data_IF_259645490791
#
_entry.id   IF_259645490791
#
_cell.length_a   1.000
_cell.length_b   1.000
_cell.length_c   1.000
_cell.angle_alpha   90.00
_cell.angle_beta   90.00
_cell.angle_gamma   90.00
#
_symmetry.space_group_name_H-M   'P 1'
#
loop_
_entity.id
_entity.type
_entity.pdbx_description
1 polymer ?
#
# COMPACT_ATOMS: atom_id res chain seq x y z
N UNK A 1 60.45 -10.69 -27.50
CA UNK A 1 59.93 -11.06 -26.69
C UNK A 1 59.38 -9.85 -25.51
N UNK A 2 58.59 -9.06 -25.68
CA UNK A 2 57.74 -8.14 -24.78
C UNK A 2 56.64 -8.91 -24.00
N UNK A 3 56.74 -9.21 -23.10
CA UNK A 3 55.59 -9.46 -22.06
C UNK A 3 55.14 -8.11 -21.34
N UNK A 4 53.97 -8.63 -22.27
CA UNK A 4 52.44 -6.92 -21.66
C UNK A 4 51.91 -8.19 -20.13
N UNK A 5 51.85 -7.41 -18.87
CA UNK A 5 50.90 -7.57 -17.81
C UNK A 5 50.28 -6.71 -17.96
N UNK A 6 49.15 -7.34 -18.44
CA UNK A 6 47.79 -6.76 -18.25
C UNK A 6 47.38 -6.95 -16.47
N UNK A 7 46.96 -5.30 -16.22
CA UNK A 7 46.44 -5.14 -15.02
C UNK A 7 44.72 -4.91 -14.93
N UNK A 8 44.24 -6.39 -14.49
CA UNK A 8 43.09 -6.66 -13.74
C UNK A 8 42.49 -5.41 -12.73
N UNK A 9 41.89 -4.51 -13.25
CA UNK A 9 41.07 -3.48 -12.45
C UNK A 9 40.15 -4.42 -11.85
N UNK A 10 39.94 -4.58 -10.78
CA UNK A 10 38.59 -5.21 -10.50
C UNK A 10 37.85 -3.93 -9.72
N UNK A 11 37.08 -3.75 -10.01
CA UNK A 11 35.87 -2.79 -9.99
C UNK A 11 34.81 -3.39 -8.74
N UNK A 12 35.40 -2.86 -7.68
CA UNK A 12 34.94 -2.86 -6.34
C UNK A 12 33.32 -2.50 -6.77
N UNK A 13 32.30 -3.26 -6.45
CA UNK A 13 30.87 -2.99 -6.49
C UNK A 13 30.86 -1.61 -5.38
N UNK A 14 30.39 -0.98 -5.75
CA UNK A 14 29.98 0.87 -4.73
C UNK A 14 28.71 0.21 -4.38
N UNK A 15 28.68 -0.06 -3.22
CA UNK A 15 27.43 -0.68 -2.30
C UNK A 15 26.77 1.23 -1.72
N UNK A 16 26.08 1.71 -2.43
CA UNK A 16 25.06 2.60 -1.95
C UNK A 16 25.15 2.47 -0.24
N UNK A 17 25.87 3.62 0.29
CA UNK A 17 25.26 3.54 1.94
C UNK A 17 23.58 4.08 2.29
N UNK A 18 23.10 2.89 2.80
CA UNK A 18 21.48 3.31 2.89
C UNK A 18 21.21 4.48 4.06
N UNK A 19 19.91 5.39 3.40
CA UNK A 19 19.97 6.61 3.59
C UNK A 19 19.62 6.69 5.36
N UNK A 20 19.97 7.53 5.58
CA UNK A 20 20.14 7.81 7.11
C UNK A 20 19.05 9.03 7.38
N UNK A 21 18.14 8.79 8.22
CA UNK A 21 17.09 10.59 8.67
C UNK A 21 17.83 10.21 9.88
N UNK A 22 18.83 10.61 10.49
CA UNK A 22 19.15 10.70 12.07
C UNK A 22 19.26 12.28 12.14
N UNK A 23 18.67 12.81 12.41
CA UNK A 23 18.59 14.39 12.49
C UNK A 23 18.10 15.24 11.84
N UNK A 24 16.65 14.26 11.20
CA UNK A 24 15.87 15.28 10.09
C UNK A 24 15.13 15.25 11.31
N UNK A 25 14.53 16.56 10.44
CA UNK A 25 13.22 17.41 11.48
C UNK A 25 12.33 17.04 10.95
N UNK A 26 10.77 17.24 10.78
CA UNK A 26 9.69 16.48 10.38
C UNK A 26 8.60 17.83 10.99
N UNK A 27 8.03 18.50 9.44
CA UNK A 27 7.49 19.81 9.47
C UNK A 27 6.00 19.73 8.86
N UNK A 28 5.32 19.61 9.56
CA UNK A 28 3.71 20.14 9.06
C UNK A 28 3.30 20.98 8.64
N UNK A 29 3.22 22.14 7.25
CA UNK A 29 3.22 23.21 6.99
C UNK A 29 1.71 23.17 6.26
N UNK A 30 0.91 24.10 7.39
CA UNK A 30 -0.55 24.52 6.25
C UNK A 30 -0.24 25.52 5.44
N UNK A 31 -0.75 24.90 4.26
CA UNK A 31 -0.87 25.60 2.91
C UNK A 31 -1.89 26.61 2.19
N UNK A 32 -1.26 28.09 2.37
CA UNK A 32 -2.13 28.66 2.08
C UNK A 32 -1.39 29.09 0.52
N UNK A 33 -0.59 28.51 -0.38
CA UNK A 33 -0.10 28.56 -1.41
C UNK A 33 -0.51 27.49 -2.27
N UNK A 34 -0.47 27.13 -3.52
CA UNK A 34 -0.29 26.10 -3.98
C UNK A 34 1.19 25.03 -4.32
N UNK A 35 0.95 24.03 -3.89
CA UNK A 35 2.06 22.82 -3.95
C UNK A 35 3.02 23.35 -4.58
N UNK A 36 3.10 24.02 -5.84
CA UNK A 36 3.78 24.20 -6.67
C UNK A 36 4.70 25.30 -6.27
N UNK A 37 4.09 26.26 -5.72
CA UNK A 37 4.86 27.27 -4.99
C UNK A 37 5.54 26.88 -3.78
N UNK A 38 4.78 25.66 -3.00
CA UNK A 38 5.89 25.59 -2.10
C UNK A 38 7.07 24.79 -2.42
N UNK A 39 6.95 24.11 -3.00
CA UNK A 39 7.84 23.10 -3.84
C UNK A 39 9.62 23.93 -4.68
N UNK A 40 8.88 25.36 -5.46
CA UNK A 40 9.87 26.00 -5.55
C UNK A 40 10.87 26.50 -4.64
N UNK A 41 9.98 26.88 -3.54
CA UNK A 41 10.69 27.21 -2.11
C UNK A 41 12.20 26.53 -1.56
N UNK A 42 11.28 25.35 -1.67
CA UNK A 42 11.89 24.19 -0.97
C UNK A 42 13.17 23.47 -1.78
N UNK A 43 12.92 23.54 -3.30
CA UNK A 43 13.68 23.06 -3.82
C UNK A 43 15.54 23.29 -3.68
N UNK A 44 15.58 24.13 -3.27
CA UNK A 44 17.35 24.72 -2.81
C UNK A 44 17.40 23.56 -1.38
N UNK A 45 16.52 22.96 -0.74
CA UNK A 45 17.01 22.32 0.68
C UNK A 45 17.11 20.68 0.35
N UNK A 46 17.42 20.08 1.25
CA UNK A 46 17.22 18.34 1.02
C UNK A 46 16.09 18.20 1.90
N UNK A 47 15.06 17.83 1.64
CA UNK A 47 13.97 17.77 2.25
C UNK A 47 13.36 16.29 0.98
N UNK A 48 12.40 15.84 2.10
CA UNK A 48 12.03 14.33 2.10
C UNK A 48 10.40 14.36 2.26
N UNK A 49 9.52 14.15 1.16
CA UNK A 49 8.49 14.28 1.42
C UNK A 49 7.56 13.06 2.33
N UNK A 50 6.96 13.59 3.34
CA UNK A 50 6.70 12.43 4.24
C UNK A 50 4.93 12.72 4.35
N UNK A 51 4.28 13.09 3.46
CA UNK A 51 2.98 13.08 3.42
C UNK A 51 2.09 12.04 2.47
N UNK A 52 1.31 11.86 2.53
CA UNK A 52 0.42 10.93 1.88
C UNK A 52 -0.31 11.15 0.54
N UNK A 53 0.65 12.47 -0.06
CA UNK A 53 0.00 12.61 -1.56
C UNK A 53 0.46 14.04 -1.36
N UNK A 54 0.17 14.59 -2.53
CA UNK A 54 0.03 16.06 -2.91
C UNK A 54 -1.25 16.79 -2.35
N UNK A 55 -1.48 16.76 -1.04
CA UNK A 55 -2.66 17.45 -0.10
C UNK A 55 -2.50 18.56 -0.93
N UNK A 56 -3.61 19.60 -1.37
CA UNK A 56 -3.27 20.94 -1.52
C UNK A 56 -3.49 22.09 -0.72
N UNK A 57 -3.89 21.15 1.03
CA UNK A 57 -4.38 22.22 2.01
C UNK A 57 -3.14 22.03 3.09
N UNK A 58 -2.01 21.27 3.08
CA UNK A 58 -0.82 21.01 3.89
C UNK A 58 -0.03 20.20 2.91
N UNK A 59 1.75 20.36 3.76
CA UNK A 59 2.70 19.38 3.23
C UNK A 59 3.43 19.01 4.29
N UNK A 60 3.71 17.13 4.48
CA UNK A 60 4.34 16.98 5.45
C UNK A 60 5.81 16.70 4.97
N UNK A 61 6.87 17.34 5.62
CA UNK A 61 8.36 17.18 4.90
C UNK A 61 9.10 16.64 6.11
N UNK A 62 9.98 15.86 5.70
CA UNK A 62 11.30 15.86 6.90
C UNK A 62 12.70 16.55 6.20
N UNK A 63 13.06 17.56 7.08
CA UNK A 63 14.32 18.29 6.69
C UNK A 63 15.59 17.91 6.84
N UNK A 64 16.43 17.82 6.09
CA UNK A 64 17.83 17.26 6.61
C UNK A 64 18.37 18.23 7.62
N UNK A 65 19.20 17.99 8.52
CA UNK A 65 20.21 18.59 9.87
C UNK A 65 20.64 19.99 9.32
N UNK A 66 21.47 19.76 8.08
CA UNK A 66 22.27 21.08 7.61
C UNK A 66 21.15 22.09 7.07
N UNK A 67 19.82 22.24 6.56
CA UNK A 67 18.79 23.15 6.23
C UNK A 67 18.13 23.43 7.16
N UNK A 68 17.73 22.55 7.95
CA UNK A 68 17.25 22.82 9.31
C UNK A 68 16.88 24.52 9.49
N UNK A 69 18.18 25.62 9.67
CA UNK A 69 18.09 26.99 9.57
C UNK A 69 17.53 27.55 8.43
N UNK A 70 17.73 27.01 7.61
CA UNK A 70 17.13 27.92 5.91
C UNK A 70 16.13 27.33 5.83
N UNK A 71 15.45 26.35 6.10
CA UNK A 71 14.14 26.48 6.23
C UNK A 71 13.34 27.37 6.99
N UNK A 72 13.31 27.73 8.33
CA UNK A 72 12.95 28.12 9.58
C UNK A 72 13.15 29.39 8.77
N UNK A 73 14.29 29.74 8.14
CA UNK A 73 14.38 31.12 7.60
C UNK A 73 13.63 31.42 6.26
N UNK A 74 12.77 30.79 6.24
CA UNK A 74 11.61 30.54 4.93
C UNK A 74 10.16 31.60 5.72
N UNK A 75 9.76 31.17 6.63
CA UNK A 75 9.10 32.43 7.71
C UNK A 75 7.70 31.39 7.27
N UNK A 76 7.31 30.07 6.94
CA UNK A 76 6.35 29.11 6.08
C UNK A 76 5.62 28.84 7.80
N UNK A 77 4.25 28.66 7.72
CA UNK A 77 3.69 28.73 8.64
C UNK A 77 3.47 26.83 8.76
N UNK A 78 4.72 26.52 9.80
CA UNK A 78 4.80 25.13 9.63
C UNK A 78 5.17 24.85 11.52
N UNK A 79 4.26 23.51 11.74
CA UNK A 79 4.65 23.36 13.09
C UNK A 79 5.18 21.72 12.99
N UNK A 80 5.99 21.54 13.72
CA UNK A 80 7.11 20.24 14.30
C UNK A 80 6.30 18.27 14.50
N UNK A 81 6.42 18.39 13.63
CA UNK A 81 5.69 17.02 13.34
C UNK A 81 6.99 16.08 14.60
N UNK A 82 7.92 15.92 13.89
CA UNK A 82 9.33 14.85 14.61
C UNK A 82 10.47 15.54 14.83
N UNK A 83 11.13 15.63 16.18
CA UNK A 83 12.25 16.28 16.47
C UNK A 83 13.75 15.58 15.79
N UNK A 84 13.08 13.81 15.53
CA UNK A 84 14.31 13.21 14.56
C UNK A 84 14.08 12.20 13.92
N UNK A 85 13.11 12.13 13.15
CA UNK A 85 12.57 11.07 12.02
C UNK A 85 13.67 9.64 12.49
N UNK A 86 14.69 9.48 12.78
CA UNK A 86 15.73 8.58 12.96
C UNK A 86 15.55 7.99 14.18
N UNK A 87 14.70 8.81 14.62
CA UNK A 87 14.63 8.30 16.16
C UNK A 87 13.32 8.00 16.13
N UNK A 88 12.05 8.04 15.11
CA UNK A 88 10.98 7.64 14.80
C UNK A 88 10.87 6.36 14.52
N UNK A 89 12.10 5.83 13.14
CA UNK A 89 12.11 5.06 12.08
C UNK A 89 12.94 3.62 13.60
N UNK A 90 13.40 4.70 14.20
CA UNK A 90 14.16 3.02 15.60
C UNK A 90 12.79 2.64 16.05
N UNK A 91 11.80 2.99 15.99
CA UNK A 91 10.26 2.92 16.61
C UNK A 91 9.78 1.46 16.20
N UNK A 92 10.27 1.28 14.57
CA UNK A 92 9.52 -0.17 13.83
C UNK A 92 10.29 -1.07 14.49
N UNK A 93 11.46 -0.54 15.06
CA UNK A 93 12.22 -2.30 15.50
C UNK A 93 13.26 -2.67 14.11
N UNK A 94 13.70 -3.78 14.28
CA UNK A 94 14.68 -4.76 13.17
C UNK A 94 13.34 -5.58 12.68
N UNK A 95 13.47 -5.96 11.43
CA UNK A 95 12.82 -7.02 10.72
C UNK A 95 12.86 -8.39 11.44
N UNK A 96 11.56 -9.00 11.41
CA UNK A 96 11.90 -10.17 12.43
C UNK A 96 12.14 -11.31 10.86
N UNK A 97 13.50 -12.34 10.74
CA UNK A 97 12.87 -13.46 10.24
C UNK A 97 11.55 -14.50 10.63
N UNK A 98 10.82 -14.48 9.72
CA UNK A 98 9.93 -15.74 9.64
C UNK A 98 10.72 -17.20 9.77
N UNK A 99 10.23 -18.15 10.72
CA UNK A 99 10.47 -18.85 10.32
C UNK A 99 9.29 -20.38 10.33
N UNK A 100 8.65 -20.45 9.54
CA UNK A 100 7.77 -21.38 8.93
C UNK A 100 7.40 -22.72 10.38
N UNK A 101 6.82 -22.88 10.68
CA UNK A 101 6.45 -23.94 11.28
C UNK A 101 6.12 -25.13 10.83
N UNK A 102 8.00 -25.74 10.86
CA UNK A 102 7.82 -26.86 10.48
C UNK A 102 7.24 -28.36 11.48
N UNK A 103 6.12 -28.50 10.76
CA UNK A 103 5.43 -30.07 11.73
C UNK A 103 5.70 -31.33 11.05
N UNK A 104 5.60 -32.05 12.22
CA UNK A 104 5.74 -33.53 12.27
C UNK A 104 5.78 -34.21 10.36
N UNK A 105 6.14 -35.27 9.47
CA UNK A 105 5.34 -35.48 8.59
C UNK A 105 3.87 -36.26 9.00
N UNK A 106 3.15 -35.48 8.04
CA UNK A 106 1.68 -35.94 7.81
C UNK A 106 0.84 -35.27 8.74
N UNK A 107 1.09 -34.33 9.39
CA UNK A 107 0.07 -33.42 9.91
C UNK A 107 0.07 -32.40 8.96
N UNK A 108 -1.44 -31.88 9.16
CA UNK A 108 -1.56 -30.69 8.40
C UNK A 108 -1.25 -29.61 8.44
N UNK A 109 -0.17 -28.66 8.53
CA UNK A 109 -0.04 -27.64 9.53
C UNK A 109 -1.16 -26.53 9.55
N UNK A 110 -0.98 -25.72 10.60
CA UNK A 110 -2.16 -25.17 10.97
C UNK A 110 -1.73 -23.41 10.50
N UNK A 111 -2.90 -22.67 10.51
CA UNK A 111 -2.10 -21.48 10.01
C UNK A 111 -0.43 -20.63 10.90
N UNK A 112 -0.12 -19.76 10.79
CA UNK A 112 0.74 -19.02 11.03
C UNK A 112 0.43 -18.67 12.59
N UNK A 113 1.84 -18.59 13.21
CA UNK A 113 1.23 -18.14 14.35
C UNK A 113 1.19 -17.06 14.78
N UNK A 114 0.22 -16.30 15.78
CA UNK A 114 -0.07 -14.67 16.00
C UNK A 114 1.34 -13.89 16.02
N UNK A 115 2.27 -14.36 16.28
CA UNK A 115 3.75 -13.78 16.45
C UNK A 115 3.87 -12.76 15.57
N UNK A 116 3.34 -13.84 14.15
CA UNK A 116 3.75 -13.05 13.24
C UNK A 116 3.03 -11.73 13.03
N UNK A 117 2.42 -10.87 13.79
CA UNK A 117 1.85 -10.05 13.90
C UNK A 117 2.18 -9.14 14.81
N UNK A 118 3.48 -9.71 15.16
CA UNK A 118 4.18 -9.03 16.41
C UNK A 118 5.48 -8.02 15.67
N UNK A 119 5.74 -8.00 14.59
CA UNK A 119 6.80 -7.67 13.81
C UNK A 119 6.37 -7.30 12.36
N UNK A 120 7.60 -6.31 11.79
CA UNK A 120 7.32 -6.31 10.65
C UNK A 120 8.78 -7.15 9.93
N UNK A 121 8.38 -7.98 8.87
CA UNK A 121 9.10 -8.94 7.81
C UNK A 121 9.51 -8.62 6.64
N UNK A 122 10.11 -9.15 6.47
CA UNK A 122 10.85 -9.07 4.74
C UNK A 122 10.55 -9.74 3.83
N UNK A 123 10.50 -9.38 2.65
CA UNK A 123 9.51 -9.78 1.42
C UNK A 123 9.90 -11.02 1.01
N UNK A 124 10.49 -11.67 0.84
CA UNK A 124 10.66 -13.13 1.15
C UNK A 124 9.53 -13.68 2.18
N UNK A 125 9.76 -13.42 3.56
CA UNK A 125 9.29 -13.92 4.57
C UNK A 125 7.17 -13.89 4.08
N UNK A 126 6.88 -12.52 3.67
CA UNK A 126 5.14 -12.59 3.19
C UNK A 126 5.10 -13.61 1.94
N UNK A 127 5.73 -13.61 0.95
CA UNK A 127 5.90 -15.04 0.52
C UNK A 127 5.80 -16.08 0.80
N UNK A 128 6.16 -16.63 2.55
CA UNK A 128 6.47 -18.02 2.87
C UNK A 128 5.17 -17.74 3.83
N UNK A 129 4.52 -16.43 4.24
CA UNK A 129 3.41 -16.56 5.04
C UNK A 129 1.97 -17.11 3.98
N UNK A 130 2.07 -16.73 2.64
CA UNK A 130 0.71 -17.15 1.47
C UNK A 130 0.60 -18.52 2.00
N UNK A 131 2.27 -19.39 1.30
CA UNK A 131 2.63 -21.00 1.58
C UNK A 131 1.96 -21.61 2.50
N UNK A 132 2.25 -20.86 3.78
CA UNK A 132 1.55 -21.58 5.16
C UNK A 132 0.29 -21.54 5.11
N UNK A 133 -0.42 -19.93 4.79
CA UNK A 133 -2.01 -20.51 4.57
C UNK A 133 -2.66 -21.55 4.18
N UNK A 134 -1.91 -21.33 2.71
CA UNK A 134 -2.19 -22.40 2.08
C UNK A 134 -2.14 -23.40 2.26
N UNK A 135 -1.09 -24.22 2.81
CA UNK A 135 -0.63 -25.34 3.32
C UNK A 135 -1.61 -25.79 4.36
N UNK A 136 -1.77 -25.06 5.29
CA UNK A 136 -3.02 -25.08 6.65
C UNK A 136 -4.12 -25.05 5.50
N UNK A 137 -4.70 -24.43 4.39
CA UNK A 137 -5.93 -24.11 3.58
C UNK A 137 -6.16 -25.26 2.46
N UNK A 138 -5.64 -26.31 2.37
CA UNK A 138 -4.98 -26.71 0.59
C UNK A 138 -6.18 -27.07 0.06
N UNK A 139 -7.60 -27.63 0.58
CA UNK A 139 -8.44 -27.51 -0.34
C UNK A 139 -9.34 -26.46 -0.69
N UNK A 140 -9.33 -25.36 -0.22
CA UNK A 140 -10.09 -24.37 -0.41
C UNK A 140 -9.06 -23.26 -0.68
N UNK A 141 -7.56 -23.16 -1.00
CA UNK A 141 -6.95 -22.20 -2.09
C UNK A 141 -5.88 -22.96 -2.38
N UNK A 142 -5.24 -21.83 -3.33
CA UNK A 142 -4.13 -21.66 -3.78
C UNK A 142 -3.31 -20.63 -4.28
N UNK A 143 -2.10 -20.53 -3.76
CA UNK A 143 -1.34 -19.65 -4.46
C UNK A 143 -0.55 -19.40 -5.78
N UNK A 144 -0.77 -18.11 -6.19
CA UNK A 144 -0.56 -17.65 -7.56
C UNK A 144 0.45 -16.89 -7.99
N UNK A 145 1.32 -16.45 -8.52
CA UNK A 145 1.86 -15.12 -9.34
C UNK A 145 1.34 -15.06 -10.58
N UNK A 146 0.74 -13.94 -10.06
CA UNK A 146 0.03 -12.89 -11.28
C UNK A 146 1.11 -12.08 -12.65
N UNK A 147 2.25 -12.35 -11.86
CA UNK A 147 3.36 -11.51 -12.75
C UNK A 147 4.75 -11.75 -11.86
N UNK A 148 5.48 -10.55 -12.57
CA UNK A 148 6.85 -10.39 -11.85
C UNK A 148 7.04 -8.51 -12.23
N UNK A 149 7.65 -8.02 -11.04
CA UNK A 149 8.28 -6.67 -11.21
C UNK A 149 9.13 -6.37 -12.15
N UNK A 150 9.60 -5.04 -11.95
CA UNK A 150 10.68 -4.69 -13.09
C UNK A 150 12.03 -5.67 -12.54
N UNK A 151 12.44 -5.84 -11.66
CA UNK A 151 13.50 -6.37 -11.22
C UNK A 151 13.09 -8.14 -10.96
N UNK A 152 12.34 -8.51 -11.31
CA UNK A 152 11.93 -10.01 -11.14
C UNK A 152 11.39 -10.36 -9.85
N UNK A 153 10.77 -10.00 -9.23
CA UNK A 153 10.49 -10.40 -8.28
C UNK A 153 8.58 -10.46 -8.38
N UNK A 154 8.39 -12.05 -8.25
CA UNK A 154 7.59 -12.35 -8.26
C UNK A 154 5.81 -11.14 -7.42
N UNK A 155 4.96 -11.27 -8.46
CA UNK A 155 3.26 -10.06 -7.47
C UNK A 155 2.68 -11.41 -7.67
N UNK A 156 2.90 -11.96 -6.10
CA UNK A 156 2.44 -13.58 -5.37
C UNK A 156 0.93 -12.61 -4.78
N UNK A 157 0.11 -13.57 -5.15
CA UNK A 157 -1.18 -13.74 -3.87
C UNK A 157 -1.65 -15.20 -4.03
N UNK A 158 -3.03 -14.92 -3.22
CA UNK A 158 -3.78 -16.48 -2.52
C UNK A 158 -5.04 -16.03 -2.93
N UNK A 159 -5.63 -17.25 -3.87
CA UNK A 159 -7.03 -17.46 -3.81
C UNK A 159 -7.52 -18.17 -3.08
N UNK A 160 -8.58 -17.79 -2.69
CA UNK A 160 -9.62 -18.60 -1.54
C UNK A 160 -11.12 -18.74 -2.20
N UNK A 161 -11.75 -19.65 -1.97
CA UNK A 161 -13.04 -20.19 -2.43
C UNK A 161 -13.67 -21.12 -1.37
N UNK A 162 -14.81 -21.57 -1.19
CA UNK A 162 -16.05 -22.04 -0.52
C UNK A 162 -16.12 -23.32 -0.97
N UNK A 163 -17.13 -24.51 -0.66
CA UNK A 163 -17.90 -25.56 -1.54
C UNK A 163 -18.05 -25.56 -2.92
N UNK A 164 -17.95 -24.37 -3.43
CA UNK A 164 -18.44 -24.89 -4.75
C UNK A 164 -17.14 -25.16 -5.58
N UNK A 165 -16.45 -25.05 -5.12
CA UNK A 165 -14.72 -24.97 -5.89
C UNK A 165 -14.43 -23.37 -6.42
N UNK A 166 -12.99 -23.45 -6.94
CA UNK A 166 -12.17 -22.25 -7.53
C UNK A 166 -13.31 -21.78 -8.75
N UNK A 167 -13.46 -19.96 -8.89
CA UNK A 167 -13.82 -19.55 -9.36
C UNK A 167 -15.23 -19.91 -9.55
N UNK A 168 -16.29 -20.13 -9.32
CA UNK A 168 -17.61 -20.68 -9.06
C UNK A 168 -18.24 -19.63 -8.92
N UNK A 169 -17.69 -18.24 -8.35
CA UNK A 169 -18.79 -16.47 -7.76
C UNK A 169 -17.97 -15.37 -7.97
N UNK A 170 -18.48 -14.31 -7.42
CA UNK A 170 -17.82 -12.99 -8.42
C UNK A 170 -16.51 -12.64 -7.33
N UNK A 171 -15.63 -12.76 -7.99
CA UNK A 171 -14.49 -11.93 -7.09
C UNK A 171 -14.81 -10.66 -6.33
N UNK A 172 -13.53 -10.92 -5.65
CA UNK A 172 -13.30 -10.44 -4.46
C UNK A 172 -11.59 -9.99 -4.44
N UNK A 173 -11.17 -8.98 -4.64
CA UNK A 173 -9.63 -8.45 -5.37
C UNK A 173 -9.01 -7.50 -4.02
N UNK A 174 -8.26 -7.62 -3.66
CA UNK A 174 -7.34 -7.37 -2.35
C UNK A 174 -5.76 -6.99 -2.85
N UNK A 175 -5.52 -5.70 -3.18
CA UNK A 175 -4.33 -5.40 -3.34
C UNK A 175 -3.67 -4.58 -2.57
N UNK A 176 -2.55 -4.44 -1.28
CA UNK A 176 -2.25 -4.17 -0.64
C UNK A 176 -0.10 -3.63 -1.04
N UNK A 177 0.13 -2.82 -0.14
CA UNK A 177 1.56 -2.18 -0.36
C UNK A 177 1.61 -1.79 -1.89
N UNK A 178 1.27 -1.01 -2.20
CA UNK A 178 1.45 -0.24 -3.63
C UNK A 178 2.56 1.25 -3.47
N UNK A 179 2.11 1.78 -2.07
CA UNK A 179 3.23 2.54 -2.03
C UNK A 179 4.21 1.73 -1.06
N UNK A 180 5.50 1.79 -1.39
CA UNK A 180 6.80 0.77 -0.49
C UNK A 180 7.05 0.81 1.03
N UNK A 181 6.68 2.51 1.14
CA UNK A 181 6.87 2.88 3.15
C UNK A 181 5.86 2.45 3.63
N UNK A 182 4.94 1.95 3.11
CA UNK A 182 3.33 2.01 4.08
C UNK A 182 3.28 0.26 4.77
N UNK A 183 4.16 0.06 5.26
CA UNK A 183 4.36 -1.29 5.83
C UNK A 183 3.12 -1.57 6.80
N UNK A 184 2.50 -0.99 7.52
CA UNK A 184 1.79 -1.41 8.00
C UNK A 184 0.48 -1.97 7.41
N UNK A 185 0.14 -2.13 6.08
CA UNK A 185 -0.48 -2.38 4.56
C UNK A 185 -0.49 -3.97 4.93
N UNK A 186 0.83 -4.47 4.01
CA UNK A 186 1.22 -6.29 4.05
C UNK A 186 0.26 -6.97 5.25
N UNK A 187 0.94 -6.36 6.75
CA UNK A 187 0.48 -7.37 7.63
C UNK A 187 -0.74 -7.12 7.80
N UNK A 188 -1.53 -5.97 7.92
CA UNK A 188 -2.73 -5.61 7.96
C UNK A 188 -3.70 -6.37 6.93
N UNK A 189 -3.49 -6.98 6.02
CA UNK A 189 -4.12 -7.49 4.61
C UNK A 189 -3.60 -9.25 5.09
N UNK A 190 -2.80 -9.20 5.63
CA UNK A 190 -2.01 -10.76 6.13
C UNK A 190 -3.24 -11.19 7.45
N UNK A 191 -3.66 -10.33 8.17
CA UNK A 191 -4.41 -10.23 9.44
C UNK A 191 -5.82 -10.88 9.00
N UNK A 192 -6.52 -10.02 7.72
CA UNK A 192 -7.59 -10.13 7.25
C UNK A 192 -7.58 -11.27 6.65
N UNK A 193 -7.10 -12.06 5.49
CA UNK A 193 -6.72 -13.24 5.11
C UNK A 193 -6.19 -13.93 6.20
N UNK A 194 -5.92 -14.15 7.31
CA UNK A 194 -5.68 -15.19 8.24
C UNK A 194 -6.98 -14.91 9.10
N UNK A 195 -7.92 -14.42 9.64
CA UNK A 195 -8.88 -14.10 9.96
C UNK A 195 -10.12 -14.90 8.96
N UNK A 196 -10.35 -14.76 7.35
CA UNK A 196 -10.75 -15.29 6.71
C UNK A 196 -10.99 -16.85 7.03
N UNK A 197 -9.27 -17.16 6.56
CA UNK A 197 -9.51 -18.83 6.66
C UNK A 197 -9.33 -19.32 7.63
N UNK A 198 -9.21 -18.85 9.62
CA UNK A 198 -9.36 -19.48 10.78
C UNK A 198 -10.82 -19.47 11.48
N UNK A 199 -11.36 -18.24 10.58
CA UNK A 199 -13.44 -18.64 10.91
C UNK A 199 -14.11 -19.38 9.47
N UNK A 200 -13.30 -20.08 9.09
CA UNK A 200 -13.87 -20.68 7.73
C UNK A 200 -13.51 -22.07 8.44
N UNK A 201 -12.18 -22.29 8.98
CA UNK A 201 -12.17 -23.78 9.46
C UNK A 201 -13.03 -23.62 10.99
N UNK A 202 -13.01 -22.80 11.87
CA UNK A 202 -13.96 -22.69 12.76
C UNK A 202 -15.48 -22.15 12.42
N UNK A 203 -15.86 -22.21 11.08
CA UNK A 203 -17.34 -22.60 10.87
C UNK A 203 -17.84 -21.00 11.59
N UNK A 204 -17.23 -20.00 11.22
CA UNK A 204 -18.14 -18.86 12.13
C UNK A 204 -19.06 -18.25 10.68
N UNK A 205 -20.11 -17.70 10.81
CA UNK A 205 -21.19 -17.45 10.28
C UNK A 205 -20.40 -16.60 8.97
N UNK A 206 -19.63 -15.55 9.24
CA UNK A 206 -19.31 -14.44 8.61
C UNK A 206 -18.18 -15.17 7.42
N UNK A 207 -17.38 -15.70 7.82
CA UNK A 207 -16.06 -16.41 7.17
C UNK A 207 -16.92 -17.68 5.77
N UNK A 208 -17.37 -18.03 6.43
CA UNK A 208 -18.37 -19.28 5.56
C UNK A 208 -19.00 -18.95 4.84
N UNK A 209 -19.85 -17.74 4.95
CA UNK A 209 -20.69 -17.24 4.38
C UNK A 209 -19.97 -16.40 3.15
N UNK A 210 -18.88 -15.70 3.53
CA UNK A 210 -18.03 -15.16 2.61
C UNK A 210 -17.37 -15.83 1.31
N UNK A 211 -16.20 -16.85 1.88
CA UNK A 211 -15.90 -17.50 1.69
C UNK A 211 -16.76 -18.73 0.37
N UNK A 212 -17.83 -19.03 1.38
CA UNK A 212 -18.74 -19.91 0.13
C UNK A 212 -19.42 -19.18 -0.71
N UNK A 213 -19.75 -17.82 -1.38
CA UNK A 213 -20.56 -17.17 -2.36
C UNK A 213 -19.44 -16.46 -3.03
N UNK A 214 -18.15 -16.04 -2.23
CA UNK A 214 -17.09 -15.41 -2.98
C UNK A 214 -15.85 -16.06 -3.41
N UNK A 215 -15.31 -15.62 -4.36
CA UNK A 215 -13.65 -16.15 -4.62
C UNK A 215 -12.55 -14.88 -4.32
N UNK A 216 -12.03 -14.90 -3.49
CA UNK A 216 -10.82 -14.34 -3.23
C UNK A 216 -9.72 -14.17 -3.42
N UNK A 217 -9.07 -13.34 -4.25
CA UNK A 217 -8.22 -13.25 -4.60
C UNK A 217 -7.14 -11.77 -3.84
N UNK A 218 -6.07 -12.29 -2.92
CA UNK A 218 -5.26 -10.99 -2.29
C UNK A 218 -3.68 -11.13 -2.04
N UNK A 219 -3.62 -9.86 -2.61
CA UNK A 219 -2.01 -9.97 -2.95
C UNK A 219 -1.80 -8.30 -1.66
N UNK A 220 -0.58 -9.06 -0.46
CA UNK A 220 -0.65 -8.22 0.29
C UNK A 220 0.39 -7.40 -0.25
N UNK A 221 1.72 -7.84 -0.97
CA UNK A 221 2.58 -6.48 -1.50
C UNK A 221 2.58 -6.80 -2.90
N UNK A 222 1.85 -5.67 -3.56
CA UNK A 222 2.04 -5.75 -5.09
C UNK A 222 3.31 -5.01 -5.88
N UNK A 223 4.13 -3.96 -5.38
CA UNK A 223 4.97 -2.99 -5.28
C UNK A 223 6.86 -3.80 -4.50
N UNK A 224 6.78 -5.55 -4.94
CA UNK A 224 8.11 -6.08 -4.39
C UNK A 224 9.33 -5.12 -4.34
N UNK A 225 9.45 -4.60 -5.66
CA UNK A 225 11.07 -3.51 -5.57
C UNK A 225 11.07 -2.38 -4.73
N UNK A 226 9.88 -2.15 -4.63
CA UNK A 226 10.32 -0.73 -3.80
C UNK A 226 9.83 -1.04 -2.54
N UNK A 227 9.34 -2.01 -2.00
CA UNK A 227 9.29 -2.95 -0.64
C UNK A 227 10.65 -2.98 -0.18
N UNK A 228 10.94 -4.05 -1.38
CA UNK A 228 12.76 -4.18 -0.94
C UNK A 228 13.92 -2.67 -0.33
N UNK A 229 13.35 -2.37 -1.15
CA UNK A 229 14.37 -1.15 -1.33
C UNK A 229 14.07 0.16 -0.07
N UNK A 230 12.60 -0.17 0.20
CA UNK A 230 11.98 0.22 1.99
C UNK A 230 13.42 -0.08 2.87
N UNK A 231 13.96 -1.57 3.23
CA UNK A 231 14.78 -1.86 4.11
C UNK A 231 15.88 -1.96 4.14
N UNK A 232 15.96 -2.28 2.61
CA UNK A 232 17.98 -2.34 2.14
C UNK A 232 18.47 -0.64 2.19
N UNK A 233 17.60 0.15 1.56
CA UNK A 233 18.46 1.48 0.76
C UNK A 233 17.92 2.97 1.62
N UNK A 234 16.40 3.10 1.18
CA UNK A 234 15.47 3.88 1.83
C UNK A 234 14.01 3.84 2.41
N UNK A 235 14.01 3.83 3.91
CA UNK A 235 12.71 3.42 4.20
C UNK A 235 11.58 4.18 4.22
N UNK A 236 11.79 5.61 3.73
CA UNK A 236 10.57 6.22 2.70
C UNK A 236 10.20 6.26 1.86
N UNK A 237 11.11 5.38 0.88
CA UNK A 237 10.62 5.35 -0.72
C UNK A 237 8.95 4.82 -0.77
N UNK A 238 8.49 5.37 -1.45
CA UNK A 238 7.02 5.47 -1.74
C UNK A 238 7.18 4.67 -3.45
N UNK A 239 7.72 5.32 -4.45
CA UNK A 239 7.38 4.66 -5.79
C UNK A 239 7.83 3.20 -6.29
N UNK A 240 7.60 3.07 -7.04
CA UNK A 240 8.21 1.48 -7.92
C UNK A 240 9.91 1.90 -8.31
N UNK A 241 10.64 0.61 -8.58
CA UNK A 241 12.31 0.58 -8.99
C UNK A 241 12.31 1.28 -10.24
N UNK A 242 11.04 1.72 -11.68
CA UNK A 242 11.36 1.82 -12.59
C UNK A 242 12.55 2.86 -13.13
N UNK A 243 13.90 2.62 -14.43
CA UNK A 243 14.13 3.60 -14.57
C UNK A 243 13.97 3.99 -16.10
N UNK A 244 13.94 5.26 -16.12
CA UNK A 244 13.56 5.73 -17.00
C UNK A 244 14.74 6.40 -18.08
N UNK A 245 14.80 6.14 -19.24
CA UNK A 245 15.87 7.01 -20.06
C UNK A 245 16.09 8.34 -19.74
N UNK A 246 16.85 8.88 -19.64
CA UNK A 246 16.95 10.41 -19.89
C UNK A 246 16.50 11.51 -18.28
N UNK A 247 15.64 10.18 -17.39
CA UNK A 247 14.98 10.70 -15.99
C UNK A 247 16.53 10.68 -15.14
N UNK A 248 16.42 11.58 -13.96
CA UNK A 248 17.63 12.10 -13.00
C UNK A 248 16.58 11.15 -11.85
N UNK A 249 15.66 10.74 -11.51
CA UNK A 249 14.93 10.30 -10.36
C UNK A 249 14.44 8.92 -10.90
N UNK A 250 14.17 8.14 -10.26
CA UNK A 250 13.89 6.60 -10.59
C UNK A 250 12.25 6.24 -9.66
N UNK A 251 11.54 5.61 -10.53
CA UNK A 251 10.56 5.15 -10.20
C UNK A 251 9.30 6.26 -10.70
N UNK A 252 7.91 5.23 -10.75
CA UNK A 252 6.84 5.79 -11.20
C UNK A 252 5.72 5.73 -9.91
N UNK A 253 4.63 6.71 -9.34
CA UNK A 253 3.91 6.42 -8.65
C UNK A 253 2.35 5.44 -9.28
N UNK A 254 2.68 3.88 -8.42
CA UNK A 254 1.77 2.90 -9.10
C UNK A 254 0.31 3.41 -9.31
N UNK A 255 0.27 4.39 -7.82
CA UNK A 255 -1.58 4.60 -8.26
C UNK A 255 -1.92 6.01 -8.34
N UNK A 256 -0.45 6.97 -9.60
CA UNK A 256 -1.12 7.36 -10.40
C UNK A 256 -0.94 6.77 -11.68
N UNK A 257 -0.51 5.67 -12.22
CA UNK A 257 -0.34 4.97 -13.52
C UNK A 257 -1.35 4.01 -13.75
N UNK A 258 -2.79 4.03 -13.69
CA UNK A 258 -3.52 3.29 -13.99
C UNK A 258 -4.40 4.08 -15.38
N UNK A 259 -4.38 3.53 -16.32
CA UNK A 259 -5.06 3.85 -17.55
C UNK A 259 -6.31 3.93 -17.61
N UNK A 260 -7.09 5.00 -16.88
CA UNK A 260 -8.19 5.54 -16.31
C UNK A 260 -7.87 7.20 -15.79
N UNK A 261 -8.91 8.07 -16.82
CA UNK A 261 -8.30 9.62 -16.44
C UNK A 261 -6.78 10.19 -15.86
N UNK A 262 -6.23 9.17 -16.86
CA UNK A 262 -4.54 9.18 -15.81
C UNK A 262 -3.77 10.42 -16.14
N UNK A 263 -4.34 11.32 -16.78
CA UNK A 263 -3.31 13.05 -16.86
C UNK A 263 -4.28 13.87 -16.95
N UNK A 264 -5.69 13.73 -15.89
CA UNK A 264 -6.45 14.77 -15.58
C UNK A 264 -5.06 15.48 -14.99
N UNK A 265 -5.40 17.34 -15.24
CA UNK A 265 -4.63 18.45 -14.38
C UNK A 265 -4.85 18.39 -13.10
N UNK A 266 -4.14 18.60 -12.26
CA UNK A 266 -3.37 18.68 -11.08
C UNK A 266 -3.78 16.91 -10.43
N UNK A 267 -4.49 15.96 -10.46
CA UNK A 267 -4.65 14.75 -10.01
C UNK A 267 -3.61 14.32 -9.75
N UNK A 268 -1.88 14.70 -10.62
CA UNK A 268 -1.12 13.42 -10.70
C UNK A 268 0.35 14.63 -10.88
N UNK A 269 1.76 14.42 -10.83
CA UNK A 269 2.65 14.82 -11.28
C UNK A 269 3.21 14.70 -13.13
N UNK A 270 3.46 15.08 -13.59
CA UNK A 270 4.25 14.63 -14.76
C UNK A 270 5.86 15.23 -14.61
N UNK A 271 6.29 15.08 -13.42
CA UNK A 271 7.35 14.95 -13.17
C UNK A 271 8.67 14.00 -12.13
N UNK A 272 9.47 13.44 -12.85
CA UNK A 272 9.84 11.99 -12.74
C UNK A 272 10.13 11.81 -11.15
N UNK A 273 10.52 13.34 -10.19
CA UNK A 273 11.12 13.94 -9.05
C UNK A 273 9.88 13.67 -8.13
N UNK A 274 8.57 13.85 -8.73
CA UNK A 274 7.49 13.60 -7.88
C UNK A 274 7.22 12.86 -7.03
N UNK A 275 7.27 12.22 -5.87
CA UNK A 275 6.44 11.45 -5.27
C UNK A 275 5.09 10.87 -5.68
N UNK A 276 4.13 11.41 -6.58
CA UNK A 276 2.99 11.74 -7.56
C UNK A 276 3.95 11.46 -8.92
N UNK A 277 4.32 11.03 -9.42
CA UNK A 277 4.89 10.90 -10.68
C UNK A 277 3.93 9.93 -11.35
N UNK A 278 3.34 10.32 -12.03
CA UNK A 278 2.09 9.48 -12.81
C UNK A 278 2.74 8.31 -14.13
N UNK A 279 4.48 8.55 -14.73
CA UNK A 279 5.06 7.75 -15.63
C UNK A 279 4.96 8.78 -16.79
N UNK A 280 5.47 7.73 -18.03
CA UNK A 280 5.27 8.62 -19.43
C UNK A 280 3.96 8.53 -19.86
N UNK A 281 3.24 7.25 -19.83
CA UNK A 281 2.31 6.54 -20.54
C UNK A 281 1.11 6.11 -19.56
N UNK A 282 0.40 6.20 -19.92
CA UNK A 282 -0.98 5.17 -19.01
C UNK A 282 -0.63 3.55 -19.09
N UNK A 283 -0.21 3.01 -17.53
CA UNK A 283 -0.13 1.50 -17.55
C UNK A 283 0.78 1.38 -18.18
N UNK A 284 2.07 2.04 -18.10
CA UNK A 284 3.31 1.67 -18.29
C UNK A 284 4.75 0.90 -18.07
N UNK A 285 4.29 0.66 -16.19
CA UNK A 285 4.75 0.06 -15.49
C UNK A 285 4.43 -1.42 -15.45
N UNK A 286 5.56 -2.26 -14.97
CA UNK A 286 5.58 -3.78 -15.27
C UNK A 286 4.41 -4.21 -14.19
N UNK A 287 4.66 -3.73 -13.25
CA UNK A 287 3.54 -3.76 -12.25
C UNK A 287 2.36 -3.84 -12.35
N UNK A 288 1.68 -2.47 -13.05
CA UNK A 288 0.70 -2.09 -13.64
C UNK A 288 0.02 -2.79 -14.91
N UNK A 289 0.71 -3.58 -15.70
CA UNK A 289 0.59 -4.26 -16.54
C UNK A 289 -0.19 -5.74 -15.96
N UNK A 290 0.82 -6.11 -14.71
CA UNK A 290 0.39 -7.26 -14.05
C UNK A 290 -1.26 -6.88 -13.39
N UNK A 291 -1.09 -6.00 -12.22
CA UNK A 291 -2.14 -5.99 -11.72
C UNK A 291 -3.56 -5.57 -12.38
N UNK A 292 -3.66 -4.74 -13.56
CA UNK A 292 -4.82 -5.12 -14.86
C UNK A 292 -5.19 -5.99 -15.17
N UNK A 293 -3.97 -6.75 -16.18
CA UNK A 293 -4.34 -7.69 -16.48
C UNK A 293 -4.86 -8.88 -15.02
N UNK A 294 -4.64 -9.12 -14.28
CA UNK A 294 -5.07 -10.04 -13.24
C UNK A 294 -6.17 -9.43 -12.95
N UNK A 295 -6.70 -8.03 -12.51
CA UNK A 295 -8.16 -7.58 -12.21
C UNK A 295 -9.19 -8.04 -13.13
N UNK A 296 -8.92 -8.21 -14.09
CA UNK A 296 -9.55 -8.35 -15.50
C UNK A 296 -10.26 -9.90 -16.04
N UNK A 297 -8.91 -10.09 -15.60
CA UNK A 297 -9.52 -12.04 -15.90
C UNK A 297 -9.81 -12.36 -14.85
N UNK A 298 -10.03 -12.18 -13.42
CA UNK A 298 -10.73 -12.97 -12.46
C UNK A 298 -11.92 -11.85 -12.30
N UNK A 299 -12.17 -10.88 -12.53
CA UNK A 299 -13.31 -10.23 -13.02
C UNK A 299 -14.48 -10.58 -13.92
N UNK A 300 -13.71 -10.78 -14.74
CA UNK A 300 -13.82 -11.84 -16.30
C UNK A 300 -15.12 -13.05 -16.10
N UNK A 301 -14.46 -13.23 -15.29
CA UNK A 301 -14.94 -14.96 -15.15
C UNK A 301 -16.50 -14.64 -14.38
N UNK A 302 -16.99 -13.91 -13.55
CA UNK A 302 -18.16 -14.60 -12.91
C UNK A 302 -18.41 -12.97 -12.95
N UNK A 303 -17.19 -11.85 -12.65
CA UNK A 303 -18.27 -10.37 -11.98
C UNK A 303 -16.57 -10.24 -11.01
N UNK A 304 -17.10 -8.84 -10.40
CA UNK A 304 -15.73 -8.41 -9.58
C UNK A 304 -17.12 -7.54 -8.46
N UNK A 305 -17.33 -8.24 -7.54
CA UNK A 305 -18.01 -7.21 -6.90
C UNK A 305 -17.22 -6.57 -5.55
N UNK A 306 -15.81 -6.59 -5.54
CA UNK A 306 -15.43 -5.87 -4.50
C UNK A 306 -14.06 -5.86 -4.94
N UNK A 307 -13.46 -4.56 -5.20
CA UNK A 307 -12.14 -3.94 -5.51
C UNK A 307 -11.22 -2.99 -4.27
N UNK A 308 -10.50 -3.91 -3.47
CA UNK A 308 -9.91 -2.90 -2.31
C UNK A 308 -8.31 -2.86 -2.50
N UNK A 309 -8.20 -1.37 -2.32
CA UNK A 309 -6.48 -1.07 -2.41
C UNK A 309 -6.27 -0.24 -0.89
N UNK A 310 -5.32 -1.21 -0.36
CA UNK A 310 -4.87 -0.68 0.59
C UNK A 310 -3.91 -0.14 0.61
N UNK A 311 -4.05 0.91 1.56
CA UNK A 311 -2.88 2.33 1.79
C UNK A 311 -2.40 2.44 3.51
N UNK A 312 -2.05 3.79 3.06
CA UNK A 312 -1.54 4.02 4.96
C UNK A 312 -0.71 5.35 4.31
N UNK A 313 -0.99 5.93 5.37
CA UNK A 313 -1.27 6.64 6.08
C UNK A 313 -2.97 7.53 6.46
N UNK A 314 -4.28 7.91 7.47
CA UNK A 314 -5.09 8.61 7.69
C UNK A 314 -6.36 8.87 8.09
N UNK A 315 -6.26 7.34 8.00
CA UNK A 315 -7.88 6.62 7.96
C UNK A 315 -8.95 7.37 7.81
N UNK A 316 -9.18 6.87 6.31
CA UNK A 316 -10.05 6.88 5.24
C UNK A 316 -10.17 5.53 4.55
N UNK A 317 -11.54 5.65 4.46
CA UNK A 317 -12.46 4.97 3.29
C UNK A 317 -12.54 5.68 2.44
N UNK A 318 -12.30 5.44 1.15
CA UNK A 318 -12.44 6.41 0.03
C UNK A 318 -13.11 5.75 -1.24
N UNK A 319 -13.95 6.17 -1.95
CA UNK A 319 -14.94 5.35 -2.93
C UNK A 319 -14.86 6.65 -4.15
N UNK A 320 -15.00 5.65 -5.75
CA UNK A 320 -15.05 6.45 -6.79
C UNK A 320 -16.11 7.80 -6.62
N UNK A 321 -15.40 9.36 -7.14
CA UNK A 321 -14.34 9.16 -8.33
C UNK A 321 -13.28 10.25 -7.29
N UNK A 322 -11.95 9.71 -7.56
CA UNK A 322 -10.72 10.99 -7.14
C UNK A 322 -10.59 11.68 -8.87
N UNK A 323 -10.81 11.65 -9.46
CA UNK A 323 -10.15 12.58 -10.69
C UNK A 323 -11.05 13.69 -11.23
N UNK A 324 -12.16 13.74 -10.52
CA UNK A 324 -13.45 14.50 -10.46
C UNK A 324 -14.40 15.19 -9.08
N UNK A 325 -14.33 15.76 -8.73
CA UNK A 325 -15.09 16.26 -7.44
C UNK A 325 -16.35 16.52 -7.34
N UNK A 326 -16.68 16.95 -8.87
CA UNK A 326 -17.89 16.63 -9.69
C UNK A 326 -18.99 15.58 -9.22
N UNK A 327 -18.23 14.24 -9.62
CA UNK A 327 -18.97 13.30 -10.01
C UNK A 327 -18.58 12.29 -8.64
N UNK A 328 -19.66 11.53 -8.85
CA UNK A 328 -19.84 10.31 -7.80
C UNK A 328 -20.09 9.07 -8.80
N UNK A 329 -19.87 7.84 -8.13
CA UNK A 329 -20.47 6.60 -8.65
C UNK A 329 -21.83 6.71 -8.58
N UNK A 330 -22.68 4.98 -9.74
CA UNK A 330 -24.10 5.38 -10.20
C UNK A 330 -24.84 4.77 -8.47
N UNK A 331 -23.67 4.40 -7.65
CA UNK A 331 -24.54 3.36 -6.78
C UNK A 331 -23.96 4.04 -5.74
N UNK A 332 -23.17 5.55 -5.46
CA UNK A 332 -22.33 6.22 -3.87
C UNK A 332 -23.57 5.65 -2.87
N UNK A 333 -24.86 5.72 -3.20
CA UNK A 333 -25.55 5.94 -1.87
C UNK A 333 -25.56 4.73 -1.18
N UNK A 334 -25.19 4.03 -1.90
CA UNK A 334 -25.30 2.11 -1.31
C UNK A 334 -23.57 1.98 -1.26
N UNK A 335 -22.69 2.46 -1.83
CA UNK A 335 -21.31 2.42 -1.08
C UNK A 335 -20.95 3.52 -0.01
N UNK A 336 -21.91 4.49 0.47
CA UNK A 336 -21.74 5.39 1.48
C UNK A 336 -22.51 4.81 2.57
N UNK A 337 -23.24 4.24 2.29
CA UNK A 337 -24.28 3.52 3.43
C UNK A 337 -23.06 2.40 4.23
N UNK A 338 -22.81 1.37 3.18
CA UNK A 338 -21.49 0.60 3.77
C UNK A 338 -20.89 0.93 4.18
N UNK A 339 -20.07 2.00 3.61
CA UNK A 339 -18.89 2.58 4.15
C UNK A 339 -19.34 3.54 5.65
N UNK A 340 -19.63 3.87 6.10
CA UNK A 340 -20.79 4.28 6.87
C UNK A 340 -20.36 3.34 8.43
N UNK A 341 -21.24 2.12 8.08
CA UNK A 341 -21.53 1.12 9.15
C UNK A 341 -20.29 0.40 9.02
N UNK A 342 -19.14 0.33 8.34
CA UNK A 342 -17.63 -0.36 8.14
C UNK A 342 -16.72 0.69 9.21
N UNK A 343 -16.86 2.14 8.99
CA UNK A 343 -16.14 3.16 10.04
C UNK A 343 -16.54 3.16 11.15
N UNK A 344 -18.30 3.15 11.42
CA UNK A 344 -18.48 2.42 12.93
C UNK A 344 -18.04 1.41 13.39
N UNK A 345 -18.13 -0.02 12.49
CA UNK A 345 -17.71 -0.80 13.12
C UNK A 345 -16.17 -0.88 13.28
N UNK A 346 -15.04 -0.48 12.54
CA UNK A 346 -13.70 0.60 13.25
C UNK A 346 -13.93 0.76 14.14
N UNK A 347 -14.80 1.91 14.57
CA UNK A 347 -14.70 2.59 15.57
C UNK A 347 -14.79 1.49 17.18
N UNK A 348 -15.47 0.89 16.71
CA UNK A 348 -15.98 -0.21 18.14
C UNK A 348 -14.77 -0.47 18.84
N UNK A 349 -13.94 -0.60 18.00
CA UNK A 349 -12.49 -1.78 18.47
C UNK A 349 -11.73 -0.69 19.54
N UNK A 350 -10.97 0.18 18.14
CA UNK A 350 -9.63 0.99 19.30
C UNK A 350 -10.50 2.49 19.08
N UNK A 351 -11.80 3.06 18.72
CA UNK A 351 -11.97 4.52 19.31
C UNK A 351 -11.32 5.02 17.68
N UNK A 352 -11.10 4.70 17.08
CA UNK A 352 -10.42 5.33 15.77
C UNK A 352 -11.69 5.89 14.86
N UNK A 353 -11.41 7.00 14.28
CA UNK A 353 -12.64 7.35 13.27
C UNK A 353 -11.83 7.29 12.15
N UNK A 354 -12.85 6.85 10.81
CA UNK A 354 -12.60 6.98 9.72
C UNK A 354 -13.16 7.33 9.09
N UNK A 355 -12.97 8.70 8.75
CA UNK A 355 -13.55 9.69 6.94
C UNK A 355 -13.77 8.76 6.03
N UNK A 356 -15.19 8.91 5.81
CA UNK A 356 -15.54 7.91 4.11
C UNK A 356 -16.26 9.00 3.39
N UNK A 357 -15.99 8.37 2.16
CA UNK A 357 -16.71 9.22 0.98
C UNK A 357 -15.87 8.90 -0.51
N UNK A 358 -16.84 10.35 -1.58
CA UNK A 358 -15.63 9.76 -2.63
C UNK A 358 -14.57 10.83 -2.35
N UNK A 359 -13.61 10.54 -3.03
CA UNK A 359 -11.96 10.07 -3.09
C UNK A 359 -11.60 12.23 -3.14
N UNK A 360 -12.41 12.72 -4.36
CA UNK A 360 -11.86 13.96 -4.69
C UNK A 360 -12.06 14.60 -3.37
N UNK A 361 -13.62 14.80 -3.43
CA UNK A 361 -13.79 15.68 -1.62
C UNK A 361 -13.22 15.47 -0.83
N UNK A 362 -13.15 14.48 -0.53
CA UNK A 362 -12.35 13.47 0.64
C UNK A 362 -10.56 13.55 1.44
N UNK A 363 -10.42 13.39 0.41
CA UNK A 363 -8.88 13.99 0.46
C UNK A 363 -8.10 15.16 -0.44
N UNK A 364 -8.22 14.91 -1.74
CA UNK A 364 -8.38 15.92 -2.92
C UNK A 364 -7.88 15.08 -4.42
N UNK A 365 -7.98 16.20 -5.18
CA UNK A 365 -8.08 15.42 -6.67
C UNK A 365 -7.10 14.72 -6.77
N UNK A 366 -7.21 13.30 -7.17
CA UNK A 366 -6.15 12.19 -7.53
C UNK A 366 -6.74 11.91 -9.70
N UNK A 367 -5.63 11.54 -9.94
CA UNK A 367 -5.51 10.67 -11.20
C UNK A 367 -4.72 9.76 -11.81
N UNK A 368 -5.27 8.46 -12.46
CA UNK A 368 -4.80 7.17 -12.89
C UNK A 368 -5.00 6.52 -11.90
N UNK A 369 -5.99 6.55 -10.71
CA UNK A 369 -5.90 5.74 -9.40
C UNK A 369 -6.70 4.51 -9.67
N UNK A 370 -6.19 3.46 -9.20
CA UNK A 370 -7.08 1.94 -9.04
C UNK A 370 -8.49 2.16 -8.47
N UNK A 371 -8.93 2.75 -7.87
CA UNK A 371 -10.89 2.69 -7.26
C UNK A 371 -11.21 3.13 -8.54
N UNK A 372 -11.33 4.13 -9.20
CA UNK A 372 -11.73 5.12 -10.36
C UNK A 372 -11.86 3.80 -12.16
N UNK A 373 -10.37 3.26 -11.74
CA UNK A 373 -10.24 2.30 -13.03
C UNK A 373 -11.19 0.80 -12.43
N UNK A 374 -11.08 0.43 -11.20
CA UNK A 374 -11.94 -0.77 -10.91
C UNK A 374 -13.09 -0.82 -11.14
N UNK A 375 -13.88 0.46 -10.68
CA UNK A 375 -15.12 0.88 -10.94
C UNK A 375 -16.03 0.76 -12.35
N UNK A 376 -15.09 1.72 -13.50
CA UNK A 376 -15.47 2.11 -14.36
C UNK A 376 -14.76 1.18 -15.44
N UNK A 377 -13.70 0.59 -15.48
CA UNK A 377 -13.39 -0.66 -16.44
C UNK A 377 -13.25 -1.97 -16.26
N UNK A 378 -12.74 -2.28 -14.67
CA UNK A 378 -12.79 -3.62 -13.95
C UNK A 378 -14.31 -3.81 -14.19
N UNK A 379 -15.26 -3.28 -13.87
CA UNK A 379 -16.44 -3.38 -13.74
C UNK A 379 -17.18 -3.67 -11.87
N UNK A 380 -16.32 -3.44 -11.19
CA UNK A 380 -16.00 -3.59 -9.78
C UNK A 380 -17.60 -2.61 -9.35
N UNK A 381 -18.50 -3.82 -8.84
CA UNK A 381 -19.61 -3.15 -7.99
C UNK A 381 -19.85 -2.28 -6.74
N UNK A 382 -18.35 -2.89 -6.11
CA UNK A 382 -17.77 -1.67 -4.97
C UNK A 382 -16.47 -1.75 -5.30
N UNK A 383 -15.67 -0.47 -5.29
CA UNK A 383 -14.17 -0.38 -5.47
C UNK A 383 -13.91 0.57 -4.47
N UNK A 384 -13.04 0.42 -3.37
CA UNK A 384 -12.51 1.33 -2.76
C UNK A 384 -11.35 1.52 -2.42
N UNK A 385 -10.67 2.51 -1.92
CA UNK A 385 -9.79 2.61 -1.12
C UNK A 385 -9.53 2.60 0.27
N UNK A 386 -8.74 1.97 1.10
CA UNK A 386 -8.22 2.44 2.53
C UNK A 386 -7.21 3.30 3.10
N UNK A 387 -7.29 4.30 3.51
CA UNK A 387 -6.18 4.72 3.91
C UNK A 387 -6.11 4.29 5.77
N UNK A 388 -5.35 3.60 5.99
CA UNK A 388 -5.41 2.69 7.66
C UNK A 388 -4.86 3.99 8.32
N UNK A 389 -4.72 3.73 9.76
CA UNK A 389 -3.80 4.34 10.55
C UNK A 389 -2.90 4.65 10.52
N UNK A 390 -2.00 5.65 11.04
CA UNK A 390 -2.47 6.59 11.99
C UNK A 390 -3.08 7.48 10.85
N UNK A 391 -3.88 8.80 11.84
CA UNK A 391 -4.81 9.49 11.47
C UNK A 391 -4.10 10.58 10.65
N UNK A 392 -2.51 11.27 10.94
CA UNK A 392 -1.95 12.07 10.46
C UNK A 392 -0.65 11.49 10.84
N UNK A 393 0.47 12.50 10.34
CA UNK A 393 2.29 12.30 10.98
C UNK A 393 2.50 12.11 12.00
N UNK A 394 1.80 13.34 13.27
CA UNK A 394 2.06 13.23 14.39
C UNK A 394 2.08 12.03 15.28
N UNK A 395 1.25 11.08 14.81
CA UNK A 395 0.69 10.04 15.05
C UNK A 395 1.71 8.77 14.71
N UNK A 396 2.71 9.26 14.18
CA UNK A 396 3.98 8.16 13.83
C UNK A 396 3.91 8.00 12.02
N UNK A 397 2.85 8.90 11.37
CA UNK A 397 2.82 8.86 9.75
C UNK A 397 3.23 7.12 9.42
N UNK A 398 3.92 7.32 8.04
CA UNK A 398 4.12 5.66 7.66
C UNK A 398 5.13 4.87 8.64
N UNK A 399 5.36 5.59 9.57
CA UNK A 399 6.71 4.91 10.87
C UNK A 399 5.96 4.33 11.66
N UNK A 400 5.32 3.54 12.47
CA UNK A 400 4.18 2.89 13.18
C UNK A 400 5.14 1.80 13.71
N UNK A 401 4.94 1.53 15.17
CA UNK A 401 5.77 0.51 16.06
C UNK A 401 5.03 -1.10 15.50
N UNK A 402 5.72 -1.90 16.28
CA UNK A 402 5.01 -3.11 15.61
C UNK A 402 3.54 -3.58 16.55
N UNK A 403 3.54 -3.49 17.57
CA UNK A 403 2.41 -3.16 18.27
C UNK A 403 1.14 -2.69 17.25
N UNK A 404 1.06 -1.32 16.91
CA UNK A 404 0.01 -1.12 16.04
C UNK A 404 -0.20 -2.28 14.82
N UNK A 405 0.24 -3.36 14.45
CA UNK A 405 0.46 -3.85 13.68
C UNK A 405 -1.16 -5.25 13.76
N UNK A 406 -1.69 -5.45 15.37
CA UNK A 406 -2.44 -6.45 15.72
C UNK A 406 -3.55 -5.42 15.72
N UNK A 407 -3.15 -4.38 16.00
CA UNK A 407 -4.43 -3.85 16.33
C UNK A 407 -5.00 -2.88 14.99
N UNK A 408 -4.26 -2.59 13.81
CA UNK A 408 -4.23 -2.52 12.58
C UNK A 408 -5.36 -3.51 12.51
N UNK A 409 -4.90 -4.78 12.35
CA UNK A 409 -5.31 -6.22 11.93
C UNK A 409 -7.15 -6.32 12.49
N UNK A 410 -7.07 -5.84 13.63
CA UNK A 410 -8.44 -6.02 14.61
C UNK A 410 -9.42 -5.21 13.93
N UNK A 411 -9.13 -3.67 14.03
CA UNK A 411 -10.18 -2.87 13.79
C UNK A 411 -10.74 -3.45 12.31
N UNK A 412 -9.68 -3.32 11.35
CA UNK A 412 -10.10 -3.31 9.71
C UNK A 412 -10.90 -4.71 9.67
N UNK A 413 -10.47 -6.01 10.67
CA UNK A 413 -11.48 -6.87 10.37
C UNK A 413 -12.61 -6.74 10.70
N UNK A 414 -13.30 -5.92 12.12
CA UNK A 414 -13.95 -5.40 12.20
C UNK A 414 -14.91 -4.86 11.19
N UNK A 415 -14.63 -4.14 10.47
CA UNK A 415 -14.95 -3.08 9.21
C UNK A 415 -15.34 -4.11 8.02
N UNK A 416 -14.24 -5.29 8.14
CA UNK A 416 -14.71 -6.11 7.27
C UNK A 416 -15.43 -7.33 6.99
N UNK A 417 -16.05 -7.49 8.20
CA UNK A 417 -16.87 -8.60 8.45
C UNK A 417 -18.18 -7.71 8.50
N UNK A 418 -18.54 -6.44 9.23
CA UNK A 418 -19.75 -5.12 8.49
C UNK A 418 -19.96 -5.27 7.37
N UNK A 419 -18.24 -5.32 6.39
CA UNK A 419 -19.24 -5.25 4.64
C UNK A 419 -19.47 -6.86 4.25
N UNK A 420 -18.65 -7.52 4.60
CA UNK A 420 -18.98 -8.96 4.02
C UNK A 420 -20.46 -9.20 4.70
N UNK A 421 -21.04 -8.78 5.70
CA UNK A 421 -22.23 -9.20 5.96
C UNK A 421 -23.55 -8.23 5.48
N UNK A 422 -22.95 -7.04 4.72
CA UNK A 422 -24.14 -6.06 4.45
C UNK A 422 -24.42 -6.25 2.49
N UNK A 423 -23.32 -6.89 2.40
CA UNK A 423 -23.38 -7.09 0.44
C UNK A 423 -23.58 -7.68 -0.01
#
# INVERSE_FOLDING_TARGET
MKSAAGALALALPFVAAKASYDGYKAFHIDSHHSYEALQEKLSALHVVDIGCGDDHDHLDIAVAPEDIAAFEALGLDASVVAQDVGVELAREGALKPYTATVKAAGEVPGLPEMSWFESYHEFEDHLQFLEDVHAAFPNNSETFVAGESLEGRPISGIHLWGRDGPNAHEAIVWHGTVHAREWIVAPTVEYLLYQLVDGYQKRTCTAVRAIDNYDFYIMPVVNPDGFVYTYTDDRLWRKNRQHREGATCVGTDINRNWPHHWDVPGGSSPNPCSGTYRGEAPGDTPEMAVLTNHTLEVGGRNGLKLFVDWHAYSQLIMLPYGYDCSKAAENNDYQMELAGGVAEAIRSVDGRVFVYGPTCPTIYQTSGVSMDWAYDIAGAELSWGYELRPANARDGGFVLPPEDILVSGQEQWAGIKHLLNNF
#
